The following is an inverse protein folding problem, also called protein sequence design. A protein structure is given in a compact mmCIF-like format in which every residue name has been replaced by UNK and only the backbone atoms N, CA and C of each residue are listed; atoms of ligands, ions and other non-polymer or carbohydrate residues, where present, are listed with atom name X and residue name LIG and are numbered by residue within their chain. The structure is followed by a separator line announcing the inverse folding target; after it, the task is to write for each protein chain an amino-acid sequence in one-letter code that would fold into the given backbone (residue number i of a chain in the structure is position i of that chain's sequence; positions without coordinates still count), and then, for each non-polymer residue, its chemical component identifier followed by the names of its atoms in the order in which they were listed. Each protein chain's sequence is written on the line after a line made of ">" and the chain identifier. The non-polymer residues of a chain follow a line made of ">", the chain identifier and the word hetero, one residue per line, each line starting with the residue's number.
data_IF_519291710319
#
_entry.id   IF_519291710319
#
_cell.length_a   1.000
_cell.length_b   1.000
_cell.length_c   1.000
_cell.angle_alpha   90.00
_cell.angle_beta   90.00
_cell.angle_gamma   90.00
#
_symmetry.space_group_name_H-M   'P 1'
#
loop_
_entity.id
_entity.type
_entity.pdbx_description
1 polymer ?
#
# COMPACT_ATOMS: atom_id res chain seq x y z
N UNK A 1 -7.49 8.75 -16.62
CA UNK A 1 -6.49 8.27 -15.33
C UNK A 1 -6.03 6.49 -16.21
N UNK A 2 -5.11 6.39 -16.29
CA UNK A 2 -4.73 4.61 -16.11
C UNK A 2 -5.23 4.08 -15.21
N UNK A 3 -6.00 2.95 -15.51
CA UNK A 3 -7.22 2.18 -15.06
C UNK A 3 -6.20 1.19 -13.98
N UNK A 4 -4.94 1.16 -14.11
CA UNK A 4 -3.86 0.40 -13.90
C UNK A 4 -3.50 0.56 -12.09
N UNK A 5 -3.85 2.28 -12.22
CA UNK A 5 -3.78 3.04 -10.50
C UNK A 5 -5.05 3.33 -9.19
N UNK A 6 -5.85 2.85 -9.93
CA UNK A 6 -7.27 2.44 -8.86
C UNK A 6 -7.32 1.04 -8.19
N UNK A 7 -7.71 1.02 -6.85
CA UNK A 7 -8.16 -0.04 -6.25
C UNK A 7 -9.55 0.18 -5.50
N UNK A 8 -10.30 -0.06 -5.72
CA UNK A 8 -11.50 -0.35 -5.30
C UNK A 8 -12.40 1.26 -5.25
N UNK A 9 -12.08 1.63 -6.61
CA UNK A 9 -12.31 3.14 -7.08
C UNK A 9 -11.45 3.96 -6.24
N UNK A 10 -10.23 3.65 -5.70
CA UNK A 10 -9.60 4.52 -5.15
C UNK A 10 -8.17 4.85 -5.56
N UNK A 11 -7.71 5.97 -5.67
CA UNK A 11 -6.03 6.60 -6.19
C UNK A 11 -5.10 5.49 -5.84
N UNK A 12 -4.04 4.46 -6.10
CA UNK A 12 -3.21 4.09 -5.18
C UNK A 12 -2.27 4.93 -4.76
N UNK A 13 -1.55 6.18 -5.86
CA UNK A 13 -0.98 7.30 -5.59
C UNK A 13 -1.13 7.89 -4.26
N UNK A 14 -2.06 8.17 -4.06
CA UNK A 14 -2.78 8.51 -2.99
C UNK A 14 -3.24 7.84 -1.74
N UNK A 15 -3.73 6.63 -1.42
CA UNK A 15 -4.36 6.10 -0.69
C UNK A 15 -3.57 5.88 0.95
N UNK A 16 -3.75 5.29 2.09
CA UNK A 16 -3.35 5.10 3.20
C UNK A 16 -4.07 3.51 3.70
N UNK A 17 -3.42 3.23 4.75
CA UNK A 17 -3.90 1.83 5.24
C UNK A 17 -5.46 2.41 5.65
N UNK A 18 -5.75 4.03 6.13
CA UNK A 18 -6.94 4.57 6.82
C UNK A 18 -8.22 4.78 5.76
N UNK A 19 -7.75 4.78 4.26
CA UNK A 19 -8.74 4.21 3.61
C UNK A 19 -9.30 2.44 3.15
N UNK A 20 -7.98 2.02 3.14
CA UNK A 20 -8.42 0.31 3.08
C UNK A 20 -9.10 0.21 4.70
N UNK A 21 -8.98 0.82 5.60
CA UNK A 21 -9.78 0.14 6.48
C UNK A 21 -11.44 0.71 6.34
N UNK A 22 -11.80 1.84 5.71
CA UNK A 22 -13.11 2.60 5.13
C UNK A 22 -13.46 1.03 4.14
N UNK A 23 -12.73 0.37 3.46
CA UNK A 23 -12.80 -0.61 2.22
C UNK A 23 -13.14 -2.33 2.89
N UNK A 24 -12.51 -2.28 3.89
CA UNK A 24 -12.29 -3.52 4.63
C UNK A 24 -12.64 -3.29 6.18
N UNK A 25 -13.94 -2.98 6.58
CA UNK A 25 -13.67 -2.35 7.93
C UNK A 25 -13.94 -3.12 9.47
N UNK A 26 -13.60 -4.43 9.17
CA UNK A 26 -13.01 -5.67 10.12
C UNK A 26 -11.39 -5.57 10.48
N UNK A 27 -10.93 -4.66 9.54
CA UNK A 27 -9.53 -4.52 9.72
C UNK A 27 -8.24 -3.03 9.96
N UNK A 28 -7.73 -3.13 11.29
CA UNK A 28 -7.31 -2.20 11.80
C UNK A 28 -6.17 -1.81 10.90
N UNK A 29 -5.76 -0.47 10.54
CA UNK A 29 -4.02 -0.02 10.46
C UNK A 29 -3.42 -0.53 11.53
N UNK A 30 -2.26 -1.16 10.81
CA UNK A 30 -1.02 -1.21 11.20
C UNK A 30 -0.01 -0.23 11.69
N UNK A 31 0.59 -0.71 12.75
CA UNK A 31 1.91 0.29 13.06
C UNK A 31 3.30 -0.71 12.66
N UNK A 32 4.12 0.22 11.61
CA UNK A 32 5.34 -0.27 11.01
C UNK A 32 6.30 0.51 11.85
N UNK A 33 7.29 -0.47 12.04
CA UNK A 33 8.52 -0.22 12.16
C UNK A 33 9.67 -0.15 11.34
N UNK A 34 9.82 1.06 11.12
CA UNK A 34 10.80 0.96 9.94
C UNK A 34 12.64 1.82 10.45
N UNK A 35 13.51 2.04 9.28
CA UNK A 35 14.29 2.60 9.28
C UNK A 35 13.98 4.51 9.20
N UNK A 36 15.10 5.21 10.13
CA UNK A 36 14.46 6.46 10.32
C UNK A 36 14.93 7.25 8.59
N UNK A 37 15.62 6.58 7.96
CA UNK A 37 15.53 7.05 6.45
C UNK A 37 14.63 6.77 5.24
N UNK A 38 13.32 5.66 5.91
CA UNK A 38 12.26 5.86 5.24
C UNK A 38 11.56 6.54 5.64
N UNK A 39 10.82 7.70 4.21
CA UNK A 39 9.97 8.36 4.54
C UNK A 39 9.25 8.74 3.69
N UNK A 40 7.85 10.07 3.68
CA UNK A 40 7.24 10.02 2.76
C UNK A 40 6.18 9.16 1.88
N UNK A 41 6.67 9.10 0.55
CA UNK A 41 5.92 8.55 -0.59
C UNK A 41 6.23 6.74 -0.31
N UNK A 42 7.27 6.54 -0.05
CA UNK A 42 7.82 5.21 0.35
C UNK A 42 7.73 4.17 1.21
N UNK A 43 7.10 5.38 2.40
CA UNK A 43 6.93 4.93 3.78
C UNK A 43 5.35 4.38 3.63
N UNK A 44 4.52 5.13 3.04
CA UNK A 44 3.46 5.06 2.71
C UNK A 44 2.86 3.52 1.40
N UNK A 45 3.92 3.65 0.53
CA UNK A 45 4.05 2.40 0.19
C UNK A 45 4.15 1.28 1.01
N UNK A 46 5.77 1.57 2.02
CA UNK A 46 5.63 0.08 2.73
C UNK A 46 4.22 -0.51 3.64
N UNK A 47 3.86 1.08 4.17
CA UNK A 47 2.75 0.72 4.70
C UNK A 47 1.34 -0.01 4.20
N UNK A 48 1.43 -0.04 2.99
CA UNK A 48 -0.22 -0.60 2.54
C UNK A 48 0.75 -2.10 1.96
N UNK A 49 2.09 -2.29 1.54
CA UNK A 49 2.58 -3.29 1.17
C UNK A 49 2.28 -4.49 2.67
N UNK A 50 3.06 -3.96 4.00
CA UNK A 50 2.68 -4.75 5.21
C UNK A 50 0.91 -5.19 5.42
N UNK A 51 0.34 -3.77 4.86
CA UNK A 51 -0.90 -4.37 5.41
C UNK A 51 -1.68 -5.26 4.57
N UNK A 52 -1.20 -5.12 3.11
CA UNK A 52 -1.70 -6.20 2.35
C UNK A 52 -1.01 -7.66 2.51
N UNK A 53 0.17 -7.86 3.01
CA UNK A 53 0.79 -9.02 3.36
C UNK A 53 0.47 -9.46 5.07
N UNK A 54 -0.08 -8.72 5.84
CA UNK A 54 -0.64 -9.13 6.52
C UNK A 54 -2.18 -9.72 7.06
N UNK A 55 -2.79 -9.02 5.94
CA UNK A 55 -3.93 -9.23 5.76
C UNK A 55 -4.48 -10.11 4.57
N UNK A 56 -3.34 -11.27 4.51
CA UNK A 56 -3.33 -11.53 2.82
C UNK A 56 -4.52 -10.78 1.44
N UNK A 57 -4.45 -9.65 1.20
CA UNK A 57 -4.82 -9.15 0.35
C UNK A 57 -4.19 -8.96 -0.84
N UNK A 58 -4.10 -10.07 -2.24
CA UNK A 58 -3.14 -11.03 -2.94
C UNK A 58 -2.62 -9.51 -4.23
N UNK A 59 -4.89 -8.81 -4.20
CA UNK A 59 -4.90 -7.98 -5.50
C UNK A 59 -4.17 -7.02 -5.24
N UNK A 60 -3.97 -6.47 -3.78
CA UNK A 60 -3.34 -4.98 -3.70
C UNK A 60 -1.74 -5.36 -3.72
N UNK A 61 -1.37 -6.47 -3.42
CA UNK A 61 0.17 -6.34 -3.38
C UNK A 61 0.42 -6.74 -4.53
N UNK A 62 -0.15 -7.38 -5.40
CA UNK A 62 0.30 -7.58 -6.96
C UNK A 62 0.23 -5.88 -7.21
N UNK A 63 -1.02 -5.36 -7.44
CA UNK A 63 -1.04 -4.04 -7.99
C UNK A 63 -0.23 -2.78 -7.52
N UNK A 64 0.46 -3.19 -6.01
CA UNK A 64 1.35 -2.24 -5.55
C UNK A 64 2.68 -2.18 -6.19
N UNK A 65 3.16 -3.44 -6.24
CA UNK A 65 4.15 -4.45 -7.02
C UNK A 65 4.16 -3.80 -8.52
N UNK A 66 3.40 -3.75 -9.21
CA UNK A 66 3.14 -3.32 -10.51
C UNK A 66 3.50 -1.96 -10.95
N UNK A 67 3.04 -0.94 -10.09
CA UNK A 67 3.25 -0.12 -9.98
C UNK A 67 4.41 0.71 -9.05
N UNK A 68 5.20 0.44 -8.48
CA UNK A 68 6.39 1.01 -7.14
C UNK A 68 7.40 -0.51 -7.44
N UNK A 69 7.14 -1.31 -7.42
CA UNK A 69 8.46 -1.90 -7.57
C UNK A 69 9.36 -1.37 -8.57
N UNK A 70 9.70 -0.77 -9.87
CA UNK A 70 10.02 -0.36 -10.39
C UNK A 70 11.00 1.21 -9.69
N UNK A 71 10.07 1.79 -8.86
CA UNK A 71 10.48 3.22 -7.83
C UNK A 71 11.15 2.70 -6.75
N UNK A 72 10.90 1.14 -5.88
CA UNK A 72 11.03 1.43 -4.74
C UNK A 72 11.66 0.01 -4.96
N UNK A 73 12.78 -0.33 -5.49
CA UNK A 73 12.83 -1.69 -5.65
C UNK A 73 13.38 -2.60 -4.69
N UNK A 74 13.90 -1.85 -3.67
CA UNK A 74 14.46 -2.24 -2.19
C UNK A 74 13.12 -3.03 -0.77
N UNK A 75 11.88 -2.34 -1.89
CA UNK A 75 11.12 -2.58 -0.48
C UNK A 75 9.97 -3.97 -1.30
N UNK A 76 10.46 -4.58 -2.32
CA UNK A 76 9.65 -5.77 -3.04
C UNK A 76 10.18 -6.47 -3.48
#
# INVERSE_FOLDING_TARGET
>A
MKKEVLFNGRDLSKITQNDLSKIYPTLNPLLISTDENIKGDKLRVLELLVFAENYNIGDLQSKLATIYKKVYPDIF
#
